data_IF_422407250784
#
_entry.id   IF_422407250784
#
_cell.length_a   1.000
_cell.length_b   1.000
_cell.length_c   1.000
_cell.angle_alpha   90.00
_cell.angle_beta   90.00
_cell.angle_gamma   90.00
#
_symmetry.space_group_name_H-M   'P 1'
#
loop_
_entity.id
_entity.type
_entity.pdbx_description
1 polymer ?
#
# COMPACT_ATOMS: atom_id res chain seq x y z
N UNK A 1 -83.37 45.49 43.16
CA UNK A 1 -82.89 44.42 44.18
C UNK A 1 -81.94 43.66 43.93
N UNK A 2 -80.69 43.29 44.76
CA UNK A 2 -80.13 42.39 44.69
C UNK A 2 -78.77 42.61 43.74
N UNK A 3 -77.67 43.09 43.87
CA UNK A 3 -76.70 41.96 44.54
C UNK A 3 -75.45 41.19 43.55
N UNK A 4 -74.46 41.86 42.91
CA UNK A 4 -73.65 41.35 41.90
C UNK A 4 -72.55 41.30 42.58
N UNK A 5 -71.81 40.23 42.71
CA UNK A 5 -70.97 39.40 43.24
C UNK A 5 -69.48 39.26 42.19
N UNK A 6 -67.98 40.09 42.43
CA UNK A 6 -67.43 40.22 41.24
C UNK A 6 -66.36 39.12 41.60
N UNK A 7 -65.79 37.88 41.02
CA UNK A 7 -64.99 37.23 41.16
C UNK A 7 -63.88 37.47 40.09
N UNK A 8 -63.22 38.29 40.59
CA UNK A 8 -61.89 38.15 39.43
C UNK A 8 -60.69 36.77 39.06
N UNK A 9 -60.62 36.52 38.31
CA UNK A 9 -59.56 36.01 38.14
C UNK A 9 -58.31 36.37 37.55
N UNK A 10 -57.27 36.28 38.40
CA UNK A 10 -55.68 36.46 37.77
C UNK A 10 -55.52 35.63 37.31
N UNK A 11 -55.44 35.52 36.23
CA UNK A 11 -53.82 34.51 35.03
C UNK A 11 -52.78 34.53 35.17
N UNK A 12 -52.13 34.12 35.85
CA UNK A 12 -50.62 33.79 35.77
C UNK A 12 -49.82 33.18 34.46
N UNK A 13 -49.62 33.81 34.06
CA UNK A 13 -49.16 34.33 32.77
C UNK A 13 -47.19 33.35 33.04
N UNK A 14 -46.80 31.78 32.67
CA UNK A 14 -45.95 31.38 33.05
C UNK A 14 -45.34 31.26 31.67
N UNK A 15 -44.57 32.40 31.53
CA UNK A 15 -43.65 31.81 30.29
C UNK A 15 -41.98 31.22 29.91
N UNK A 16 -42.46 30.50 29.43
CA UNK A 16 -41.19 29.06 29.19
C UNK A 16 -40.59 29.79 28.47
N UNK A 17 -39.10 30.10 29.08
CA UNK A 17 -38.26 30.64 28.18
C UNK A 17 -37.38 29.55 27.72
N UNK A 18 -37.81 28.97 26.58
CA UNK A 18 -36.76 28.30 25.93
C UNK A 18 -35.37 28.55 25.64
N UNK A 19 -34.29 28.12 26.17
CA UNK A 19 -32.91 28.63 25.46
C UNK A 19 -32.49 27.21 24.80
N UNK A 20 -32.62 27.68 23.46
CA UNK A 20 -32.27 26.85 22.54
C UNK A 20 -30.19 26.83 22.62
N UNK A 21 -29.99 25.96 23.16
CA UNK A 21 -28.72 25.87 23.25
C UNK A 21 -28.17 25.06 21.60
N UNK A 22 -27.30 25.72 21.16
CA UNK A 22 -26.78 25.70 19.79
C UNK A 22 -25.57 24.80 20.17
N UNK A 23 -25.16 23.89 20.17
CA UNK A 23 -23.94 23.07 20.07
C UNK A 23 -23.53 23.45 18.67
N UNK A 24 -22.50 24.33 18.61
CA UNK A 24 -21.79 24.55 17.66
C UNK A 24 -20.96 23.41 17.37
N UNK A 25 -21.24 22.29 16.36
CA UNK A 25 -20.21 21.45 15.86
C UNK A 25 -19.03 22.10 15.20
N UNK A 26 -18.08 22.48 15.85
CA UNK A 26 -16.85 22.47 15.04
C UNK A 26 -16.68 21.27 14.42
N UNK A 27 -16.08 22.10 13.10
CA UNK A 27 -15.72 20.24 11.78
C UNK A 27 -14.26 20.67 12.88
N UNK A 28 -13.86 19.25 13.18
CA UNK A 28 -12.63 18.66 13.38
C UNK A 28 -12.24 18.42 12.18
N UNK A 29 -11.24 19.53 11.54
CA UNK A 29 -10.47 19.60 10.27
C UNK A 29 -9.62 18.22 11.13
N UNK A 30 -9.08 17.34 10.95
CA UNK A 30 -8.71 16.11 10.77
C UNK A 30 -7.11 16.84 10.55
N UNK A 31 -6.23 18.08 11.20
CA UNK A 31 -4.72 17.93 10.86
C UNK A 31 -4.26 16.67 11.20
N UNK A 32 -3.44 16.21 10.27
CA UNK A 32 -2.50 14.75 10.38
C UNK A 32 -2.09 15.56 11.87
N UNK A 33 -1.91 14.66 12.92
CA UNK A 33 -1.20 14.81 13.84
C UNK A 33 0.77 15.07 13.45
N UNK A 34 1.15 16.06 13.09
CA UNK A 34 2.57 16.61 13.48
C UNK A 34 3.23 15.69 13.94
N UNK A 35 3.90 14.40 13.89
CA UNK A 35 4.98 14.16 14.08
C UNK A 35 4.63 12.69 14.75
N UNK A 36 3.78 11.80 13.99
CA UNK A 36 3.52 10.46 14.52
C UNK A 36 4.62 9.93 13.40
N UNK A 37 5.32 8.73 14.20
CA UNK A 37 6.42 8.18 13.36
C UNK A 37 5.66 6.95 12.40
N UNK A 38 5.77 7.09 11.12
CA UNK A 38 5.24 6.51 9.96
C UNK A 38 5.47 5.02 9.33
N UNK A 39 6.60 4.94 10.21
CA UNK A 39 7.49 3.96 10.21
C UNK A 39 6.28 2.30 10.37
N UNK A 40 6.68 1.21 9.72
CA UNK A 40 5.92 0.37 10.02
C UNK A 40 6.85 -0.70 9.67
N UNK A 41 7.23 -2.33 9.83
CA UNK A 41 7.60 -3.16 9.37
C UNK A 41 7.48 -4.36 9.61
N UNK A 42 7.56 -5.47 8.80
CA UNK A 42 7.37 -7.20 9.04
C UNK A 42 8.50 -7.69 8.09
N UNK A 43 9.30 -8.68 9.06
CA UNK A 43 10.13 -9.65 8.34
C UNK A 43 8.48 -10.91 8.77
N UNK A 44 8.68 -11.61 7.29
CA UNK A 44 8.15 -12.98 7.78
C UNK A 44 8.32 -13.87 6.71
N UNK A 45 8.69 -15.36 7.82
CA UNK A 45 8.66 -16.66 6.34
C UNK A 45 7.42 -16.56 6.02
N UNK A 46 7.73 -16.91 4.33
CA UNK A 46 6.72 -17.00 3.75
C UNK A 46 6.32 -18.58 3.09
N UNK A 47 7.14 -19.81 3.42
CA UNK A 47 6.47 -20.89 4.12
C UNK A 47 5.62 -21.08 5.43
N UNK A 48 6.19 -20.65 5.84
CA UNK A 48 5.48 -20.95 7.35
C UNK A 48 4.39 -19.80 7.94
N UNK A 49 4.54 -18.42 7.76
CA UNK A 49 3.66 -17.40 7.97
C UNK A 49 4.40 -17.17 9.01
N UNK A 50 4.98 -17.03 9.53
CA UNK A 50 5.68 -17.10 11.20
C UNK A 50 6.44 -15.53 11.19
N UNK A 51 6.15 -14.24 11.57
CA UNK A 51 6.46 -13.48 11.56
C UNK A 51 8.14 -13.23 12.36
N UNK A 52 9.21 -13.29 11.90
CA UNK A 52 10.36 -13.27 12.75
C UNK A 52 10.41 -12.10 13.28
N UNK A 53 10.03 -10.86 12.97
CA UNK A 53 10.14 -9.24 13.52
C UNK A 53 9.15 -8.27 12.67
N UNK A 54 8.57 -7.94 13.66
CA UNK A 54 7.63 -6.59 13.63
C UNK A 54 7.70 -5.45 14.54
N UNK A 55 7.46 -4.08 13.69
CA UNK A 55 7.39 -2.83 14.70
C UNK A 55 6.37 -2.34 13.74
N UNK A 56 5.59 -1.83 14.91
CA UNK A 56 3.79 -0.54 14.02
C UNK A 56 3.00 -2.22 12.94
N UNK A 57 3.55 -3.22 13.14
CA UNK A 57 3.10 -4.27 11.76
C UNK A 57 1.19 -4.28 11.45
N UNK A 58 0.69 -3.39 12.64
CA UNK A 58 -0.84 -3.16 12.23
C UNK A 58 -1.28 -2.20 12.44
N UNK A 59 -0.32 -1.09 12.53
CA UNK A 59 -0.77 0.05 12.17
C UNK A 59 -1.31 0.84 10.63
N UNK A 60 -2.30 1.37 11.02
CA UNK A 60 -2.63 1.87 9.61
C UNK A 60 -1.76 3.08 9.09
N UNK A 61 -0.99 2.47 7.50
CA UNK A 61 -0.45 3.32 6.60
C UNK A 61 -0.71 3.56 5.34
N UNK A 62 -0.68 4.59 4.62
CA UNK A 62 -0.58 3.95 3.16
C UNK A 62 0.48 3.47 2.83
N UNK A 63 -0.49 2.73 1.78
CA UNK A 63 0.84 1.81 0.92
C UNK A 63 1.60 2.05 0.08
N UNK A 64 1.20 3.49 -0.70
CA UNK A 64 1.28 4.37 -1.91
C UNK A 64 1.45 2.85 -3.08
N UNK A 65 1.97 3.13 -4.14
CA UNK A 65 2.07 1.93 -5.60
C UNK A 65 1.94 0.25 -5.16
N UNK A 66 2.98 -0.12 -3.75
CA UNK A 66 2.35 -1.23 -3.16
C UNK A 66 0.65 -2.28 -3.98
N UNK A 67 -0.10 -1.06 -3.52
CA UNK A 67 -1.37 -0.95 -3.95
C UNK A 67 -1.90 -1.86 -4.79
N UNK A 68 -0.58 -2.08 -6.55
CA UNK A 68 -0.83 -2.40 -7.66
C UNK A 68 -0.34 -3.86 -7.38
N UNK A 69 0.15 -4.53 -6.34
CA UNK A 69 0.27 -5.87 -5.94
C UNK A 69 -1.17 -6.62 -5.83
N UNK A 70 -2.18 -6.01 -5.28
CA UNK A 70 -3.33 -6.39 -5.47
C UNK A 70 -4.06 -6.14 -6.69
N UNK A 71 -4.17 -4.80 -7.29
CA UNK A 71 -4.39 -4.56 -8.75
C UNK A 71 -4.09 -6.03 -9.55
N UNK A 72 -2.89 -6.65 -9.65
CA UNK A 72 -1.87 -7.79 -10.40
C UNK A 72 -2.66 -8.75 -9.84
N UNK A 73 -2.85 -9.31 -8.61
CA UNK A 73 -3.62 -10.19 -8.13
C UNK A 73 -4.56 -10.32 -8.69
N UNK A 74 -5.71 -9.47 -8.69
CA UNK A 74 -7.39 -9.74 -9.17
C UNK A 74 -7.06 -9.59 -11.05
N UNK A 75 -6.20 -9.14 -11.44
CA UNK A 75 -5.66 -9.37 -12.56
C UNK A 75 -5.07 -11.06 -12.88
N UNK A 76 -4.83 -11.12 -12.73
CA UNK A 76 -3.76 -12.97 -12.13
C UNK A 76 -4.77 -13.87 -11.77
N UNK A 77 -5.91 -13.45 -11.15
CA UNK A 77 -7.08 -14.26 -10.83
C UNK A 77 -8.05 -14.29 -12.15
N UNK A 78 -7.86 -13.08 -12.69
CA UNK A 78 -8.87 -13.40 -14.04
C UNK A 78 -8.11 -14.16 -15.30
N UNK A 79 -7.49 -14.22 -15.32
CA UNK A 79 -6.51 -14.84 -15.90
C UNK A 79 -6.69 -16.54 -16.06
N UNK A 80 -6.33 -16.82 -14.70
CA UNK A 80 -6.61 -18.17 -14.38
C UNK A 80 -8.28 -18.63 -14.36
N UNK A 81 -8.99 -17.61 -13.97
CA UNK A 81 -10.32 -17.93 -14.76
C UNK A 81 -10.84 -17.75 -15.88
N UNK A 82 -10.19 -17.71 -16.73
CA UNK A 82 -10.38 -17.36 -18.45
C UNK A 82 -11.52 -16.51 -18.59
N UNK A 83 -11.37 -15.61 -17.52
CA UNK A 83 -12.43 -14.00 -18.32
C UNK A 83 -11.21 -12.99 -18.67
N UNK A 84 -9.76 -13.35 -18.65
CA UNK A 84 -9.17 -11.83 -19.06
C UNK A 84 -7.64 -13.33 -19.73
N UNK A 85 -7.85 -12.76 -21.42
CA UNK A 85 -6.69 -13.60 -22.17
C UNK A 85 -5.24 -12.61 -22.10
N UNK A 86 -4.10 -13.69 -22.28
CA UNK A 86 -2.75 -12.18 -22.30
C UNK A 86 -2.73 -11.41 -23.50
N UNK A 87 -3.38 -11.72 -24.63
CA UNK A 87 -3.34 -10.69 -25.78
C UNK A 87 -4.86 -9.90 -25.66
N UNK A 88 -5.77 -10.02 -24.80
CA UNK A 88 -6.59 -8.88 -24.83
C UNK A 88 -6.13 -7.58 -24.49
N UNK A 89 -7.07 -6.96 -25.42
CA UNK A 89 -6.78 -5.05 -25.71
C UNK A 89 -6.89 -4.78 -23.95
N UNK A 90 -6.53 -3.82 -23.29
CA UNK A 90 -6.89 -2.76 -22.43
C UNK A 90 -6.92 -1.67 -23.06
N UNK A 91 -7.74 -0.86 -23.00
CA UNK A 91 -8.28 0.06 -23.78
C UNK A 91 -8.22 1.38 -22.43
N UNK A 92 -7.14 2.76 -23.01
CA UNK A 92 -6.73 3.69 -22.03
C UNK A 92 -8.16 4.63 -22.21
N UNK A 93 -8.93 4.80 -21.01
CA UNK A 93 -9.94 5.81 -20.85
C UNK A 93 -9.83 6.95 -20.58
N UNK A 94 -10.40 7.69 -20.96
CA UNK A 94 -9.87 9.53 -20.56
C UNK A 94 -9.62 9.72 -18.96
N UNK A 95 -10.36 8.54 -17.84
CA UNK A 95 -9.92 8.97 -16.51
C UNK A 95 -8.78 7.99 -16.10
N UNK A 96 -8.62 7.00 -17.29
CA UNK A 96 -7.01 6.24 -17.44
C UNK A 96 -5.73 7.46 -17.34
N UNK A 97 -5.88 8.05 -18.37
CA UNK A 97 -4.65 8.61 -18.94
C UNK A 97 -4.82 10.47 -18.26
N UNK A 98 -5.95 10.79 -17.52
CA UNK A 98 -5.56 11.75 -16.43
C UNK A 98 -4.58 11.73 -14.84
N UNK A 99 -4.67 9.74 -15.12
CA UNK A 99 -3.95 9.60 -13.63
C UNK A 99 -2.40 10.62 -13.69
N UNK A 100 -1.92 11.01 -12.49
CA UNK A 100 -0.98 11.43 -12.09
C UNK A 100 0.41 10.31 -12.00
N UNK A 101 1.39 11.02 -12.61
CA UNK A 101 2.57 10.18 -12.49
C UNK A 101 2.87 9.35 -11.69
N UNK A 102 3.45 8.13 -11.94
CA UNK A 102 4.23 7.42 -12.76
C UNK A 102 3.04 7.25 -13.85
N UNK A 103 3.69 7.49 -14.76
CA UNK A 103 2.09 6.67 -15.89
C UNK A 103 3.12 6.20 -17.18
N UNK A 104 2.62 5.52 -18.01
CA UNK A 104 3.02 4.76 -19.52
C UNK A 104 2.65 6.09 -20.35
N UNK A 105 2.06 6.63 -20.34
CA UNK A 105 1.09 8.50 -21.24
C UNK A 105 0.38 7.96 -22.59
N UNK A 106 0.01 7.12 -22.57
CA UNK A 106 -1.22 6.44 -23.79
C UNK A 106 -1.80 8.03 -23.86
N UNK A 107 -2.98 7.92 -24.65
CA UNK A 107 -3.37 8.81 -25.10
C UNK A 107 -4.88 8.25 -25.20
N UNK A 108 -6.29 8.82 -24.48
CA UNK A 108 -7.50 8.08 -24.42
C UNK A 108 -7.60 7.25 -25.87
N UNK A 109 -8.54 6.15 -25.86
CA UNK A 109 -8.90 4.72 -27.09
C UNK A 109 -7.58 4.28 -27.58
N UNK A 110 -6.62 4.77 -26.89
CA UNK A 110 -5.31 3.81 -27.29
C UNK A 110 -5.26 2.59 -26.37
N UNK A 111 -4.82 1.36 -26.85
CA UNK A 111 -4.70 0.17 -25.94
C UNK A 111 -3.10 -0.67 -26.33
N UNK A 112 -3.12 -1.35 -25.31
CA UNK A 112 -1.82 -2.43 -24.76
C UNK A 112 -2.47 -3.99 -24.62
N UNK A 113 -1.72 -4.89 -24.96
CA UNK A 113 -1.82 -6.19 -24.72
C UNK A 113 -1.81 -6.10 -22.91
N UNK A 114 -2.96 -7.14 -22.18
CA UNK A 114 -3.13 -7.44 -21.22
C UNK A 114 -1.71 -8.02 -20.21
N UNK A 115 -0.85 -8.35 -21.26
CA UNK A 115 0.63 -9.27 -20.55
C UNK A 115 1.54 -7.82 -20.84
N UNK A 116 1.83 -7.00 -22.20
CA UNK A 116 2.32 -5.53 -21.61
C UNK A 116 1.75 -4.79 -20.24
N UNK A 117 0.72 -4.85 -19.75
CA UNK A 117 0.00 -4.16 -19.02
C UNK A 117 0.63 -4.37 -17.71
N UNK A 118 0.57 -6.04 -17.70
CA UNK A 118 0.75 -6.47 -16.45
C UNK A 118 2.19 -5.91 -15.97
N UNK A 119 3.51 -6.34 -17.01
CA UNK A 119 4.95 -6.06 -17.35
C UNK A 119 5.01 -4.47 -16.24
N UNK A 120 4.75 -3.45 -17.33
CA UNK A 120 4.55 -1.85 -17.57
C UNK A 120 3.72 -1.79 -15.58
N UNK A 121 2.68 -1.99 -15.32
CA UNK A 121 2.40 -1.83 -13.55
C UNK A 121 3.15 -2.55 -12.78
N UNK A 122 3.91 -3.84 -13.09
CA UNK A 122 4.67 -4.27 -12.32
C UNK A 122 6.51 -3.63 -12.11
N UNK A 123 6.87 -3.40 -13.24
CA UNK A 123 8.26 -2.55 -13.26
C UNK A 123 7.85 -0.99 -13.24
N UNK A 124 7.78 -0.35 -14.40
CA UNK A 124 7.45 0.73 -14.11
C UNK A 124 6.62 1.69 -13.11
N UNK A 125 5.07 0.87 -12.70
CA UNK A 125 4.51 1.97 -11.60
C UNK A 125 3.27 2.28 -12.05
N UNK A 126 2.97 2.38 -13.60
CA UNK A 126 2.15 3.03 -14.47
C UNK A 126 1.18 3.20 -13.63
N UNK A 127 0.55 4.34 -13.27
CA UNK A 127 -0.86 4.60 -12.83
C UNK A 127 -2.43 4.29 -13.15
N UNK A 128 -1.76 5.08 -15.13
CA UNK A 128 -2.74 4.79 -16.02
C UNK A 128 -3.06 3.97 -16.21
N UNK A 129 -2.09 2.82 -16.28
CA UNK A 129 -2.36 1.14 -16.87
C UNK A 129 -2.93 0.70 -15.48
N UNK A 130 -2.22 0.89 -14.65
CA UNK A 130 -3.57 0.35 -13.30
C UNK A 130 -4.81 0.48 -13.04
N UNK A 131 -5.12 1.82 -13.51
CA UNK A 131 -6.80 1.92 -13.59
C UNK A 131 -7.35 1.57 -15.17
N UNK A 132 -6.41 1.03 -15.85
CA UNK A 132 -7.12 0.44 -17.33
C UNK A 132 -6.87 -0.72 -17.33
N UNK A 133 -6.81 -1.31 -16.35
CA UNK A 133 -6.57 -2.88 -16.21
C UNK A 133 -7.89 -2.71 -15.19
N UNK A 134 -7.71 -1.86 -14.22
CA UNK A 134 -9.28 -1.99 -13.00
C UNK A 134 -10.25 -1.85 -14.10
N UNK A 135 -10.59 -0.89 -15.02
CA UNK A 135 -11.24 -0.52 -15.43
C UNK A 135 -12.20 -1.90 -16.29
N UNK A 136 -11.01 -2.71 -17.01
CA UNK A 136 -11.28 -3.67 -17.86
C UNK A 136 -11.77 -4.92 -16.90
N UNK A 137 -11.60 -4.73 -15.91
CA UNK A 137 -12.14 -6.23 -15.11
C UNK A 137 -13.62 -5.86 -14.00
N UNK A 138 -13.25 -4.32 -13.63
CA UNK A 138 -14.77 -4.18 -13.21
C UNK A 138 -15.52 -3.31 -13.61
N UNK A 139 -15.63 -2.97 -14.46
CA UNK A 139 -15.98 -1.99 -15.46
C UNK A 139 -15.92 -0.70 -14.95
N UNK A 140 -15.58 -0.12 -13.96
CA UNK A 140 -14.73 1.10 -13.40
C UNK A 140 -13.97 1.03 -12.30
N UNK A 141 -13.15 1.47 -11.94
CA UNK A 141 -12.02 1.78 -10.50
C UNK A 141 -12.93 1.49 -9.46
N UNK A 142 -13.83 2.32 -9.42
CA UNK A 142 -14.78 2.67 -7.74
C UNK A 142 -15.43 1.00 -7.63
N UNK A 143 -15.52 -0.02 -8.81
CA UNK A 143 -16.22 -1.10 -8.53
C UNK A 143 -14.74 -1.77 -8.26
N UNK A 144 -13.89 -1.41 -8.97
CA UNK A 144 -12.36 -2.50 -9.24
C UNK A 144 -11.72 -2.75 -7.66
N UNK A 145 -12.17 -1.24 -6.42
CA UNK A 145 -11.64 -0.51 -5.93
C UNK A 145 -12.27 -1.70 -4.11
N UNK A 146 -13.91 -1.57 -5.04
CA UNK A 146 -14.40 -3.01 -4.19
C UNK A 146 -13.92 -4.28 -3.67
N UNK A 147 -13.65 -4.76 -4.88
CA UNK A 147 -13.44 -6.03 -5.53
C UNK A 147 -11.71 -6.16 -4.70
N UNK A 148 -11.11 -5.41 -4.90
CA UNK A 148 -9.78 -5.76 -4.21
C UNK A 148 -9.83 -5.49 -2.64
N UNK A 149 -10.93 -4.41 -1.92
CA UNK A 149 -11.09 -4.36 -0.43
C UNK A 149 -12.08 -6.32 -0.29
N UNK A 150 -12.76 -6.48 -0.63
CA UNK A 150 -13.20 -7.51 -0.63
C UNK A 150 -12.55 -9.09 -1.04
N UNK A 151 -11.46 -9.34 -1.75
CA UNK A 151 -10.28 -9.89 -1.93
C UNK A 151 -9.07 -9.48 -0.70
N UNK A 152 -9.09 -8.24 -0.41
CA UNK A 152 -8.51 -8.33 0.73
C UNK A 152 -9.04 -9.39 2.31
N UNK A 153 -10.12 -9.21 2.60
CA UNK A 153 -10.35 -9.75 2.91
C UNK A 153 -10.64 -10.90 3.30
N UNK A 154 -11.07 -11.69 2.23
CA UNK A 154 -11.02 -12.79 1.85
C UNK A 154 -9.49 -14.02 2.55
N UNK A 155 -8.13 -12.64 2.04
CA UNK A 155 -6.77 -13.06 2.07
C UNK A 155 -6.39 -12.89 4.06
N UNK A 156 -7.59 -12.68 4.92
CA UNK A 156 -7.02 -11.96 6.16
C UNK A 156 -6.80 -10.64 6.22
N UNK A 157 -6.35 -10.06 5.25
CA UNK A 157 -6.21 -8.30 5.48
C UNK A 157 -6.91 -7.51 6.03
N UNK A 158 -7.29 -7.58 7.61
CA UNK A 158 -7.89 -6.69 8.71
C UNK A 158 -8.05 -5.40 8.68
N UNK A 159 -6.75 -5.13 8.55
CA UNK A 159 -6.39 -3.04 8.14
C UNK A 159 -6.34 -2.54 6.83
N UNK A 160 -6.87 -3.18 6.19
CA UNK A 160 -6.95 -2.44 4.58
C UNK A 160 -8.11 -2.67 4.04
N UNK A 161 -8.29 -1.27 3.23
CA UNK A 161 -9.15 -0.79 2.22
C UNK A 161 -8.64 -0.08 1.04
N UNK A 162 -9.00 -0.46 -0.12
CA UNK A 162 -8.59 0.01 -0.99
C UNK A 162 -9.80 1.07 -1.65
N UNK A 163 -9.34 2.45 -1.85
CA UNK A 163 -10.06 3.44 -2.70
C UNK A 163 -9.80 3.69 -4.28
N UNK A 164 -8.71 3.31 -4.66
CA UNK A 164 -8.48 2.80 -5.96
C UNK A 164 -7.19 1.82 -6.60
N UNK A 165 -7.20 2.18 -7.67
CA UNK A 165 -5.93 0.77 -8.14
C UNK A 165 -4.72 0.84 -8.23
N UNK A 166 -4.29 2.33 -7.91
CA UNK A 166 -2.88 2.86 -8.41
C UNK A 166 -2.05 3.00 -6.82
N UNK A 167 -2.57 2.96 -5.78
CA UNK A 167 -2.09 4.04 -4.48
C UNK A 167 -1.95 5.15 -4.63
N UNK A 168 -2.57 6.34 -5.28
CA UNK A 168 -2.37 7.48 -5.23
C UNK A 168 -3.25 7.80 -3.57
N UNK A 169 -2.88 8.86 -3.48
CA UNK A 169 -3.24 9.24 -2.00
C UNK A 169 -4.96 9.63 -1.99
N UNK A 170 -5.55 8.95 -0.85
CA UNK A 170 -6.76 8.88 -0.34
C UNK A 170 -7.09 9.12 0.89
N UNK A 171 -7.94 9.54 1.63
CA UNK A 171 -7.68 8.83 2.77
C UNK A 171 -8.34 8.09 3.65
N UNK A 172 -9.06 7.49 2.38
CA UNK A 172 -10.27 6.11 2.65
C UNK A 172 -9.38 5.13 2.21
N UNK A 173 -7.88 4.95 1.79
CA UNK A 173 -6.89 4.00 1.15
C UNK A 173 -5.47 3.73 1.83
N UNK A 174 -5.97 2.71 2.64
CA UNK A 174 -4.88 2.07 3.36
C UNK A 174 -4.69 0.86 4.01
N UNK A 175 -3.68 0.36 4.23
CA UNK A 175 -3.50 -0.79 4.79
C UNK A 175 -2.37 -0.87 5.85
N UNK A 176 -1.65 -1.91 6.25
CA UNK A 176 -0.50 -2.06 7.22
C UNK A 176 0.44 -3.17 6.83
N UNK A 177 1.38 -3.11 7.28
CA UNK A 177 2.72 -3.51 7.03
C UNK A 177 2.71 -5.61 6.96
N UNK A 178 1.43 -5.72 7.75
CA UNK A 178 1.49 -7.27 8.18
C UNK A 178 0.45 -8.01 6.96
N UNK A 179 -0.21 -6.57 6.67
CA UNK A 179 -1.72 -7.21 5.68
C UNK A 179 -0.43 -7.08 4.43
N UNK A 180 0.16 -6.10 4.12
CA UNK A 180 1.06 -6.05 3.06
C UNK A 180 1.73 -7.54 3.14
N UNK A 181 2.36 -7.83 3.86
CA UNK A 181 3.08 -9.33 4.08
C UNK A 181 2.21 -10.53 3.64
N UNK A 182 0.96 -10.61 3.81
CA UNK A 182 -0.10 -11.82 3.60
C UNK A 182 -0.46 -11.63 2.32
N UNK A 183 -0.31 -10.04 1.90
CA UNK A 183 -0.68 -10.25 0.51
C UNK A 183 0.45 -10.55 -0.50
N UNK A 184 1.64 -10.43 0.08
CA UNK A 184 2.72 -10.90 -0.85
C UNK A 184 3.02 -12.51 -0.58
N UNK A 185 3.01 -13.27 0.28
CA UNK A 185 2.74 -14.20 0.34
C UNK A 185 1.45 -15.39 -0.35
N UNK A 186 0.78 -14.88 -0.36
CA UNK A 186 -0.49 -15.29 -1.65
C UNK A 186 -0.49 -15.13 -2.79
N UNK A 187 0.29 -13.94 -3.11
CA UNK A 187 0.81 -13.44 -4.52
C UNK A 187 1.33 -14.67 -4.68
N UNK A 188 3.00 -14.48 -4.20
CA UNK A 188 3.78 -15.94 -4.47
C UNK A 188 3.35 -17.41 -4.64
N UNK A 189 1.89 -17.68 -3.67
CA UNK A 189 1.77 -18.76 -3.58
C UNK A 189 0.60 -19.59 -4.61
N UNK A 190 -0.39 -18.44 -4.76
CA UNK A 190 -1.18 -18.30 -5.67
C UNK A 190 -1.01 -17.92 -7.10
N UNK A 191 -0.50 -17.26 -7.32
CA UNK A 191 -0.13 -17.19 -8.80
C UNK A 191 1.46 -17.35 -9.02
N UNK A 192 1.88 -18.71 -9.08
CA UNK A 192 3.66 -18.53 -9.42
C UNK A 192 3.80 -18.26 -10.75
N UNK A 193 2.79 -18.44 -11.75
CA UNK A 193 3.40 -18.78 -13.28
C UNK A 193 3.31 -17.47 -13.31
N UNK A 194 2.36 -16.46 -12.59
CA UNK A 194 2.67 -15.09 -13.05
C UNK A 194 4.05 -14.11 -12.07
N UNK A 195 4.39 -14.54 -11.15
CA UNK A 195 4.88 -13.88 -10.11
C UNK A 195 6.10 -13.35 -10.60
N UNK A 196 6.59 -13.96 -11.48
CA UNK A 196 8.27 -13.92 -12.40
C UNK A 196 8.32 -12.26 -13.07
N UNK A 197 7.00 -11.46 -13.03
CA UNK A 197 7.30 -9.88 -13.73
C UNK A 197 7.73 -9.00 -12.45
N UNK A 198 7.54 -9.62 -11.27
CA UNK A 198 8.04 -8.87 -10.38
C UNK A 198 9.73 -8.76 -9.98
N UNK A 199 10.24 -9.78 -10.52
CA UNK A 199 11.66 -10.23 -10.62
C UNK A 199 12.36 -9.05 -12.29
N UNK A 200 11.36 -8.96 -12.82
CA UNK A 200 12.26 -8.10 -14.28
C UNK A 200 12.74 -6.40 -13.73
N UNK A 201 14.02 -6.09 -14.17
CA UNK A 201 14.38 -5.57 -13.88
C UNK A 201 14.39 -3.97 -14.82
N UNK A 202 13.49 -4.42 -15.95
CA UNK A 202 13.43 -3.36 -17.04
C UNK A 202 12.73 -4.23 -17.56
N UNK A 203 11.57 -3.02 -18.41
CA UNK A 203 10.55 -4.02 -19.65
C UNK A 203 10.78 -2.35 -20.76
N UNK A 204 10.47 -3.10 -22.07
CA UNK A 204 10.33 -2.38 -22.97
C UNK A 204 9.05 -2.51 -23.67
N UNK A 205 9.18 -1.32 -24.50
CA UNK A 205 7.21 -0.96 -24.76
C UNK A 205 7.58 -0.46 -26.12
N UNK A 206 7.28 -0.48 -27.17
CA UNK A 206 7.65 0.69 -28.16
C UNK A 206 8.89 0.91 -28.23
N UNK A 207 9.83 1.78 -28.38
CA UNK A 207 11.05 2.49 -28.12
C UNK A 207 11.60 2.79 -26.59
N UNK A 208 10.29 2.90 -25.60
CA UNK A 208 10.83 2.70 -24.50
C UNK A 208 11.22 2.08 -23.46
N UNK A 209 12.25 2.03 -23.00
CA UNK A 209 13.32 1.20 -21.94
C UNK A 209 12.40 1.67 -20.04
N UNK A 210 12.13 1.08 -19.83
CA UNK A 210 11.82 1.61 -18.25
C UNK A 210 12.46 0.62 -17.55
N UNK A 211 13.36 0.90 -16.44
CA UNK A 211 14.03 0.47 -14.82
C UNK A 211 12.95 0.18 -13.85
N UNK A 212 13.45 -0.99 -13.35
CA UNK A 212 12.30 -1.43 -12.07
C UNK A 212 12.85 -0.40 -11.31
N UNK A 213 11.78 -0.04 -10.74
CA UNK A 213 11.81 1.11 -9.14
C UNK A 213 12.48 0.20 -8.09
N UNK A 214 12.06 -1.31 -8.02
CA UNK A 214 13.32 -2.29 -7.00
C UNK A 214 14.61 -1.94 -7.15
N UNK A 215 15.47 -1.51 -6.55
CA UNK A 215 17.05 -1.85 -6.87
C UNK A 215 17.32 -2.18 -6.50
N UNK A 216 16.93 -3.15 -5.47
CA UNK A 216 17.44 -4.38 -4.96
C UNK A 216 17.27 -5.48 -5.62
N UNK A 217 16.70 -5.51 -6.46
CA UNK A 217 16.74 -6.67 -7.97
C UNK A 217 18.41 -6.78 -8.37
N UNK A 218 18.82 -8.38 -8.58
CA UNK A 218 20.35 -8.40 -8.97
C UNK A 218 21.44 -7.96 -8.10
N UNK A 219 20.87 -7.22 -7.06
CA UNK A 219 22.13 -6.37 -6.03
C UNK A 219 21.88 -7.18 -4.20
N UNK A 220 20.79 -7.33 -4.26
CA UNK A 220 20.62 -8.48 -3.05
C UNK A 220 20.19 -9.64 -3.21
N UNK A 221 21.17 -10.79 -2.56
CA UNK A 221 21.58 -12.02 -3.01
C UNK A 221 19.70 -12.69 -2.71
N UNK A 222 19.37 -12.70 -3.85
CA UNK A 222 17.79 -14.25 -3.93
C UNK A 222 17.11 -12.80 -3.90
N UNK A 223 16.79 -11.55 -3.71
CA UNK A 223 15.76 -10.86 -3.80
C UNK A 223 15.03 -10.88 -5.37
N UNK A 224 14.01 -11.45 -5.43
CA UNK A 224 13.16 -11.55 -6.53
C UNK A 224 11.39 -11.01 -6.75
N UNK A 225 11.28 -9.83 -6.49
CA UNK A 225 10.49 -8.99 -5.68
C UNK A 225 10.23 -7.89 -4.82
N UNK A 226 9.22 -7.46 -4.64
CA UNK A 226 7.77 -7.46 -4.91
C UNK A 226 7.79 -5.65 -6.05
N UNK A 227 7.53 -5.13 -4.87
CA UNK A 227 6.64 -3.43 -4.94
C UNK A 227 7.00 -2.34 -4.15
N UNK A 228 7.93 -1.37 -4.84
CA UNK A 228 8.09 -0.23 -4.15
C UNK A 228 6.86 1.11 -4.37
N UNK A 229 6.85 1.92 -3.37
CA UNK A 229 5.79 2.91 -4.00
C UNK A 229 6.29 4.15 -2.77
N UNK A 230 6.03 5.25 -3.26
CA UNK A 230 6.18 6.75 -2.82
C UNK A 230 4.98 7.49 -3.08
N UNK A 231 4.45 8.16 -1.45
CA UNK A 231 3.52 9.54 -1.78
C UNK A 231 4.21 10.55 -0.39
N UNK A 232 3.68 11.48 -0.43
CA UNK A 232 4.25 12.42 0.45
C UNK A 232 3.74 12.40 1.57
N UNK A 233 2.52 11.18 1.64
CA UNK A 233 1.70 10.96 3.12
C UNK A 233 2.08 9.30 3.53
N UNK A 234 2.91 8.47 2.34
CA UNK A 234 3.53 7.11 3.06
C UNK A 234 4.69 7.41 3.11
N UNK A 235 5.52 8.34 2.72
CA UNK A 235 6.76 8.02 2.86
C UNK A 235 7.31 6.82 2.20
N UNK A 236 8.85 6.63 2.04
CA UNK A 236 9.20 5.54 0.97
C UNK A 236 8.17 3.98 1.58
N UNK A 237 8.19 3.35 0.84
CA UNK A 237 7.50 1.99 0.88
C UNK A 237 8.22 0.84 0.08
N UNK A 238 8.15 -0.27 0.27
CA UNK A 238 8.46 -1.60 -0.10
C UNK A 238 8.32 -3.05 0.34
N UNK A 239 7.66 -4.06 -0.14
CA UNK A 239 7.53 -5.36 -0.06
C UNK A 239 8.51 -6.23 -0.43
N UNK A 240 9.48 -6.59 -0.24
CA UNK A 240 10.54 -7.43 -0.86
C UNK A 240 10.04 -8.97 -0.31
N UNK A 241 10.43 -9.93 -1.60
CA UNK A 241 10.50 -11.09 -0.99
C UNK A 241 12.07 -11.62 -1.70
N UNK A 242 12.91 -12.26 -1.27
CA UNK A 242 13.80 -13.28 -1.51
C UNK A 242 13.97 -14.85 -0.91
N UNK A 243 14.85 -15.50 -1.87
CA UNK A 243 14.96 -16.69 -1.31
C UNK A 243 16.62 -17.38 -1.60
N UNK A 244 16.58 -17.68 -0.13
CA UNK A 244 17.91 -18.04 0.19
C UNK A 244 18.02 -19.88 0.69
N UNK A 245 18.73 -20.34 -0.10
CA UNK A 245 18.95 -22.17 0.62
C UNK A 245 17.37 -22.97 0.99
N UNK A 246 16.77 -22.72 -0.33
CA UNK A 246 15.37 -23.42 0.04
C UNK A 246 14.15 -22.68 0.85
N UNK A 247 14.83 -21.60 1.36
CA UNK A 247 13.81 -20.66 1.93
C UNK A 247 13.64 -19.08 2.01
N UNK A 248 12.34 -18.87 1.59
CA UNK A 248 11.59 -17.62 1.44
C UNK A 248 11.39 -16.81 2.41
N UNK A 249 11.76 -15.46 2.48
CA UNK A 249 11.46 -14.11 3.38
C UNK A 249 10.58 -13.25 2.85
N UNK A 250 9.55 -12.43 3.09
CA UNK A 250 8.95 -11.30 2.45
C UNK A 250 9.35 -10.46 3.86
N UNK A 251 9.95 -9.18 3.55
CA UNK A 251 10.33 -8.00 4.46
C UNK A 251 9.74 -6.75 3.45
N UNK A 252 8.40 -6.27 4.44
CA UNK A 252 7.96 -5.16 4.24
C UNK A 252 8.29 -3.93 5.42
N UNK A 253 9.00 -2.41 4.67
CA UNK A 253 9.07 -1.21 5.35
C UNK A 253 8.05 0.15 4.82
N UNK A 254 6.97 0.27 5.54
CA UNK A 254 6.21 1.54 5.61
C UNK A 254 6.58 2.84 5.62
N UNK A 255 6.67 3.62 5.26
CA UNK A 255 7.05 5.15 5.91
C UNK A 255 8.39 5.56 6.23
N UNK A 256 9.50 4.89 5.52
CA UNK A 256 11.22 5.10 5.14
C UNK A 256 11.20 6.43 4.94
N UNK A 257 12.25 7.80 5.59
CA UNK A 257 12.63 8.96 5.42
C UNK A 257 13.19 8.95 3.79
N UNK A 258 13.96 7.66 3.00
CA UNK A 258 14.11 7.67 1.70
C UNK A 258 14.22 6.86 1.77
N UNK A 259 14.20 6.37 -0.33
CA UNK A 259 14.43 5.77 -1.11
C UNK A 259 15.87 4.69 -0.49
N UNK A 260 17.08 5.26 -0.42
CA UNK A 260 18.45 5.20 0.07
C UNK A 260 17.99 4.17 1.77
N UNK A 261 17.12 4.67 2.82
CA UNK A 261 16.77 3.97 4.02
C UNK A 261 16.57 2.75 3.84
N UNK A 262 15.30 3.13 3.15
CA UNK A 262 14.38 2.17 2.93
C UNK A 262 14.86 0.50 2.33
N UNK A 263 15.70 0.44 1.50
CA UNK A 263 16.77 -0.26 0.75
C UNK A 263 17.58 -0.97 1.59
N UNK A 264 18.14 -0.13 2.43
CA UNK A 264 18.99 -0.81 3.78
C UNK A 264 18.27 -1.34 4.67
N UNK A 265 16.84 -0.43 5.23
CA UNK A 265 16.26 -1.27 6.28
C UNK A 265 15.87 -2.85 5.70
N UNK A 266 15.33 -3.30 4.40
CA UNK A 266 14.64 -4.06 3.94
C UNK A 266 16.03 -4.97 3.39
N UNK A 267 17.14 -4.50 3.13
CA UNK A 267 18.55 -5.40 3.45
C UNK A 267 18.91 -6.17 4.60
N UNK A 268 19.11 -4.67 5.33
CA UNK A 268 18.99 -5.37 6.84
C UNK A 268 18.02 -6.72 7.45
N UNK A 269 16.74 -6.54 7.57
CA UNK A 269 15.59 -7.39 7.71
C UNK A 269 16.09 -8.97 7.05
N UNK A 270 16.05 -8.75 5.75
CA UNK A 270 16.18 -10.31 5.18
C UNK A 270 17.72 -10.76 5.54
N UNK A 271 18.67 -10.05 5.46
CA UNK A 271 19.82 -10.62 5.86
C UNK A 271 19.83 -11.05 7.32
N UNK A 272 19.12 -10.44 8.40
CA UNK A 272 19.09 -11.07 9.58
C UNK A 272 18.33 -11.40 9.83
N UNK A 273 16.79 -11.99 8.92
CA UNK A 273 16.18 -13.06 8.96
C UNK A 273 16.66 -14.25 8.56
N UNK A 274 17.40 -14.47 7.50
CA UNK A 274 18.06 -15.60 7.03
C UNK A 274 19.20 -15.99 7.98
N UNK A 275 20.11 -15.63 8.28
CA UNK A 275 20.79 -15.70 9.46
C UNK A 275 20.46 -16.45 10.56
N UNK A 276 19.31 -15.80 11.54
CA UNK A 276 18.23 -16.23 12.41
C UNK A 276 17.78 -18.07 12.06
N UNK A 277 16.82 -18.05 10.83
CA UNK A 277 16.56 -19.29 10.43
C UNK A 277 17.85 -19.70 10.04
N UNK A 278 19.14 -19.95 9.73
CA UNK A 278 20.40 -20.71 9.97
C UNK A 278 20.93 -21.33 11.23
N UNK A 279 20.51 -20.09 12.02
CA UNK A 279 21.20 -20.51 13.21
C UNK A 279 19.96 -21.39 14.51
N UNK A 280 18.72 -21.36 14.06
CA UNK A 280 17.68 -21.91 14.69
C UNK A 280 17.44 -23.48 13.66
N UNK A 281 18.28 -23.27 12.83
CA UNK A 281 18.62 -24.96 12.07
C UNK A 281 19.82 -25.69 12.69
N UNK A 282 20.66 -24.80 13.51
CA UNK A 282 21.87 -25.53 13.78
C UNK A 282 21.70 -25.64 15.77
N UNK A 283 20.77 -25.26 15.80
CA UNK A 283 19.98 -25.52 17.49
C UNK A 283 20.22 -24.06 18.02
N UNK A 284 20.95 -22.81 17.91
CA UNK A 284 21.00 -21.92 18.76
C UNK A 284 19.38 -21.06 18.10
N UNK A 285 19.26 -20.01 19.25
CA UNK A 285 17.94 -18.98 19.18
C UNK A 285 17.69 -18.09 18.23
N UNK A 286 18.82 -17.68 17.35
CA UNK A 286 18.33 -16.72 16.66
C UNK A 286 18.04 -15.34 16.95
N UNK A 287 18.11 -14.46 17.76
CA UNK A 287 17.72 -13.43 18.26
C UNK A 287 17.63 -12.53 17.08
N UNK A 288 16.47 -12.29 16.71
CA UNK A 288 16.40 -11.37 15.72
C UNK A 288 16.76 -10.07 16.11
N UNK A 289 16.41 -9.59 17.39
CA UNK A 289 16.68 -8.01 17.81
C UNK A 289 18.29 -7.88 17.98
N UNK A 290 18.93 -8.81 18.40
CA UNK A 290 20.20 -8.96 18.74
C UNK A 290 21.28 -8.66 16.95
N UNK A 291 20.52 -9.58 16.08
CA UNK A 291 21.34 -9.40 15.04
C UNK A 291 20.67 -8.17 13.76
N UNK A 292 19.98 -7.64 13.91
CA UNK A 292 19.46 -6.24 13.41
C UNK A 292 20.18 -5.19 14.04
N UNK A 293 20.06 -5.19 15.83
CA UNK A 293 21.03 -4.29 16.22
C UNK A 293 22.67 -4.05 15.63
N UNK A 294 23.14 -5.23 15.80
CA UNK A 294 24.14 -5.57 14.81
C UNK A 294 24.73 -4.89 13.19
N UNK A 295 23.61 -5.33 12.34
CA UNK A 295 23.17 -4.86 11.39
C UNK A 295 23.42 -3.18 11.15
N UNK A 296 22.92 -2.53 12.36
CA UNK A 296 23.11 -1.11 11.92
C UNK A 296 21.25 -0.83 11.75
N UNK A 297 20.62 -1.54 11.69
CA UNK A 297 19.17 -1.19 12.09
C UNK A 297 18.83 -0.68 13.42
N UNK A 298 17.94 0.34 12.77
CA UNK A 298 17.05 1.20 14.22
C UNK A 298 16.14 0.85 14.48
N UNK A 299 16.20 0.11 15.66
CA UNK A 299 15.21 -0.25 16.21
C UNK A 299 14.59 0.53 16.54
N UNK A 300 13.01 0.48 17.36
CA UNK A 300 12.55 1.35 18.24
C UNK A 300 11.95 2.65 17.11
N UNK A 301 12.20 2.82 15.77
CA UNK A 301 11.60 4.08 15.28
C UNK A 301 10.54 4.56 15.00
N UNK A 302 9.50 3.85 15.05
CA UNK A 302 8.11 4.14 15.56
C UNK A 302 8.14 4.96 16.89
N UNK A 303 8.83 5.02 17.57
CA UNK A 303 9.35 6.45 19.19
C UNK A 303 9.56 6.96 19.03
N UNK A 304 10.49 7.39 17.86
CA UNK A 304 11.40 8.39 17.18
C UNK A 304 10.42 9.55 16.28
N UNK A 305 10.22 10.77 16.97
CA UNK A 305 9.60 11.96 15.78
C UNK A 305 10.86 11.73 14.50
N UNK A 306 9.46 11.37 13.17
CA UNK A 306 10.42 11.62 11.67
C UNK A 306 10.91 13.07 12.02
N UNK A 307 12.18 13.14 11.62
CA UNK A 307 12.87 14.54 10.61
C UNK A 307 11.58 15.36 9.62
N UNK A 308 11.24 16.30 9.70
CA UNK A 308 10.52 16.86 8.80
C UNK A 308 11.42 16.57 7.34
N UNK A 309 10.45 15.77 6.63
CA UNK A 309 11.37 15.91 5.54
C UNK A 309 10.76 17.18 4.68
N UNK A 310 12.43 17.75 4.74
CA UNK A 310 12.08 18.85 4.07
C UNK A 310 11.71 19.14 2.45
N UNK A 311 11.00 20.23 2.09
CA UNK A 311 10.20 19.90 1.00
C UNK A 311 11.53 19.62 -0.30
N UNK A 312 12.53 18.50 -0.48
CA UNK A 312 12.86 18.36 -2.13
C UNK A 312 12.27 18.61 -2.72
N UNK A 313 12.42 19.58 -3.62
CA UNK A 313 11.96 19.61 -5.02
C UNK A 313 12.56 18.06 -5.61
N UNK A 314 11.66 17.27 -5.61
CA UNK A 314 11.89 15.69 -6.51
C UNK A 314 12.03 16.25 -8.14
N UNK A 315 12.60 17.55 -8.61
CA UNK A 315 13.15 17.13 -9.90
C UNK A 315 13.49 15.85 -10.72
N UNK A 316 12.10 15.07 -10.98
CA UNK A 316 12.41 13.65 -11.65
C UNK A 316 13.03 14.09 -12.72
N UNK A 317 14.27 14.40 -12.70
CA UNK A 317 15.12 14.28 -13.65
C UNK A 317 14.83 13.22 -14.78
N UNK A 318 13.98 13.45 -15.90
CA UNK A 318 13.79 12.94 -17.21
C UNK A 318 15.04 13.82 -18.19
N UNK A 319 15.72 13.11 -17.79
CA UNK A 319 16.83 13.67 -19.14
C UNK A 319 17.27 12.54 -19.64
N UNK A 320 17.34 12.03 -20.82
CA UNK A 320 17.97 10.90 -21.95
C UNK A 320 17.89 10.04 -21.94
#
# INVERSE_FOLDING_TARGET
MMLKTIFGQAAAAIALSCTSIALSVTPVTAASPLGLPRFATVLMDAGTNEILYAEQATAIRHPASITKVMTLYLVFDALEAGRLRPDDRVVISSHAASQRPSKLGLAPGQSLSVEDAIKVVAVKSANDIAVALAERIGGTEQNFARLMTAKARQLGMRQTMYANASGLPDPAHFSSAQDIAILSAAMIRNHPNYYGCFAEQSVSYGRLRMANHNKLLGVVPGVDGIKTGFTNDSGFTLTASAVRNGRRLIAVVLGSPSGWQRDRDITSLLNAGFTALEIRRNGGNGDMTALLASSGFALNRSLRPMPQIAALNVEEGDSE
#
